data_IF_582149359236
#
_entry.id   IF_582149359236
#
_cell.length_a   1.000
_cell.length_b   1.000
_cell.length_c   1.000
_cell.angle_alpha   90.00
_cell.angle_beta   90.00
_cell.angle_gamma   90.00
#
_symmetry.space_group_name_H-M   'P 1'
#
loop_
_entity.id
_entity.type
_entity.pdbx_description
1 polymer ?
#
# COMPACT_ATOMS: atom_id res chain seq x y z
N UNK A 1 7.81 2.12 -4.66
CA UNK A 1 8.16 3.82 -4.11
C UNK A 1 9.58 3.43 -3.78
N UNK A 2 9.89 2.81 -2.29
CA UNK A 2 10.85 2.94 -1.41
C UNK A 2 12.27 2.23 -2.32
N UNK A 3 12.67 1.04 -2.83
CA UNK A 3 13.20 0.46 -3.93
C UNK A 3 13.16 1.20 -5.57
N UNK A 4 13.09 1.97 -5.35
CA UNK A 4 12.84 3.05 -6.84
C UNK A 4 12.22 2.23 -7.94
N UNK A 5 11.09 1.28 -7.63
CA UNK A 5 10.84 0.34 -8.64
C UNK A 5 9.26 0.93 -9.35
N UNK A 6 8.76 2.16 -8.42
CA UNK A 6 7.78 3.41 -8.71
C UNK A 6 7.83 4.14 -8.47
N UNK A 7 7.10 5.44 -8.79
CA UNK A 7 7.57 7.20 -8.48
C UNK A 7 7.02 7.25 -7.72
N UNK A 8 6.75 8.12 -6.34
CA UNK A 8 5.44 8.56 -5.89
C UNK A 8 4.19 8.65 -6.29
N UNK A 9 4.10 9.08 -7.55
CA UNK A 9 2.89 10.08 -8.51
C UNK A 9 1.79 9.02 -9.23
N UNK A 10 2.73 7.33 -9.14
CA UNK A 10 2.04 6.10 -9.22
C UNK A 10 1.19 5.78 -8.82
N UNK A 11 1.44 6.49 -7.07
CA UNK A 11 0.11 6.00 -6.12
C UNK A 11 -0.84 6.50 -6.17
N UNK A 12 -1.41 8.21 -6.65
CA UNK A 12 -2.47 8.89 -7.35
C UNK A 12 -3.36 7.84 -8.35
N UNK A 13 -2.21 7.53 -9.24
CA UNK A 13 -2.90 6.60 -10.67
C UNK A 13 -3.42 5.17 -10.34
N UNK A 14 -3.07 4.27 -9.50
CA UNK A 14 -3.28 3.09 -8.56
C UNK A 14 -4.76 3.72 -7.95
N UNK A 15 -5.00 4.83 -7.48
CA UNK A 15 -6.29 4.87 -6.59
C UNK A 15 -7.57 5.27 -7.56
N UNK A 16 -7.30 5.70 -8.88
CA UNK A 16 -7.75 6.30 -9.78
C UNK A 16 -8.26 4.93 -10.64
N UNK A 17 -7.36 3.50 -10.73
CA UNK A 17 -7.33 2.75 -11.71
C UNK A 17 -8.51 2.24 -10.91
N UNK A 18 -8.82 1.69 -9.55
CA UNK A 18 -9.79 0.91 -8.79
C UNK A 18 -9.44 -0.88 -9.07
N UNK A 19 -8.35 -0.61 -9.55
CA UNK A 19 -8.07 -2.32 -10.14
C UNK A 19 -6.66 -2.73 -9.04
N UNK A 20 -6.78 -3.64 -8.78
CA UNK A 20 -5.89 -4.72 -7.73
C UNK A 20 -4.73 -5.10 -8.62
N UNK A 21 -4.76 -5.20 -10.04
CA UNK A 21 -3.74 -5.30 -10.59
C UNK A 21 -2.82 -4.81 -10.76
N UNK A 22 -3.11 -3.19 -10.45
CA UNK A 22 -1.40 -2.00 -10.94
C UNK A 22 -1.83 -2.22 -9.53
N UNK A 23 -2.15 -2.29 -8.59
CA UNK A 23 -1.32 -2.21 -7.33
C UNK A 23 -0.33 -3.26 -6.85
N UNK A 24 0.56 -3.04 -6.20
CA UNK A 24 1.77 -3.31 -5.81
C UNK A 24 1.44 -4.59 -5.29
N UNK A 25 2.48 -5.54 -5.07
CA UNK A 25 2.28 -7.01 -4.21
C UNK A 25 2.29 -6.94 -2.77
N UNK A 26 1.36 -7.51 -2.23
CA UNK A 26 0.42 -7.32 -0.62
C UNK A 26 2.46 -7.61 0.13
N UNK A 27 2.25 -7.34 1.24
CA UNK A 27 3.46 -7.25 2.14
C UNK A 27 3.09 -8.68 3.32
N UNK A 28 4.74 -9.36 3.05
CA UNK A 28 4.50 -10.28 4.17
C UNK A 28 3.71 -9.98 5.36
N UNK A 29 3.12 -10.84 5.94
CA UNK A 29 2.32 -10.33 7.39
C UNK A 29 3.20 -10.48 8.53
N UNK A 30 4.31 -10.93 8.45
CA UNK A 30 5.26 -11.22 9.66
C UNK A 30 5.48 -9.94 10.53
N UNK A 31 5.65 -9.05 9.28
CA UNK A 31 6.20 -6.99 9.73
C UNK A 31 4.82 -6.58 10.17
N UNK A 32 3.23 -7.19 9.76
CA UNK A 32 2.37 -6.05 10.44
C UNK A 32 2.40 -6.08 11.98
N UNK A 33 1.85 -5.01 12.80
CA UNK A 33 1.43 -5.70 14.38
C UNK A 33 0.56 -4.58 14.61
N UNK A 34 -0.53 -4.76 15.18
CA UNK A 34 -1.64 -4.48 15.46
C UNK A 34 -1.36 -3.35 16.85
N UNK A 35 -0.81 -1.82 16.72
CA UNK A 35 -0.01 -1.12 17.79
C UNK A 35 -1.35 -0.57 18.63
N UNK A 36 -2.48 -0.54 18.25
CA UNK A 36 -3.97 0.46 19.15
C UNK A 36 -4.83 -0.18 18.49
N UNK A 37 -6.16 -0.03 19.42
CA UNK A 37 -7.44 0.28 19.44
C UNK A 37 -8.09 1.19 20.14
N UNK A 38 -8.66 2.52 19.89
CA UNK A 38 -9.15 3.60 20.31
C UNK A 38 -10.46 3.11 19.87
N UNK A 39 -11.22 3.78 21.09
CA UNK A 39 -12.74 4.15 21.83
C UNK A 39 -12.94 5.24 22.02
N UNK A 40 -14.18 5.70 21.78
CA UNK A 40 -14.40 6.97 22.91
C UNK A 40 -14.93 7.21 23.92
#
# INVERSE_FOLDING_TARGET
VGVGRAKPDWIPEVFTALDRRVAGATAPPQGLCLTKVLYD
#
